data_IF_544618594596
#
_entry.id   IF_544618594596
#
_cell.length_a   1.000
_cell.length_b   1.000
_cell.length_c   1.000
_cell.angle_alpha   90.00
_cell.angle_beta   90.00
_cell.angle_gamma   90.00
#
_symmetry.space_group_name_H-M   'P 1'
#
loop_
_entity.id
_entity.type
_entity.pdbx_description
1 polymer ?
#
# COMPACT_ATOMS: atom_id res chain seq x y z
N UNK A 1 39.30 -1.32 -15.67
CA UNK A 1 38.58 -2.08 -16.58
C UNK A 1 37.61 -3.26 -15.53
N UNK A 2 36.35 -2.97 -15.16
CA UNK A 2 35.53 -4.55 -15.55
C UNK A 2 35.66 -5.57 -14.54
N UNK A 3 35.21 -6.04 -13.58
CA UNK A 3 33.32 -6.53 -13.78
C UNK A 3 33.20 -6.68 -11.99
N UNK A 4 31.57 -5.85 -12.10
CA UNK A 4 30.69 -6.58 -11.60
C UNK A 4 30.52 -7.23 -10.22
N UNK A 5 30.15 -6.12 -9.09
CA UNK A 5 29.35 -6.60 -8.05
C UNK A 5 28.17 -7.40 -7.68
N UNK A 6 28.01 -8.26 -7.69
CA UNK A 6 26.70 -8.65 -7.82
C UNK A 6 26.18 -8.21 -6.04
N UNK A 7 25.20 -7.93 -6.04
CA UNK A 7 24.08 -6.72 -4.68
C UNK A 7 22.92 -6.42 -5.52
N UNK A 8 22.09 -6.68 -6.32
CA UNK A 8 20.46 -6.50 -6.91
C UNK A 8 19.17 -6.97 -6.57
N UNK A 9 19.55 -7.94 -5.83
CA UNK A 9 18.56 -8.94 -5.71
C UNK A 9 17.42 -9.12 -3.85
N UNK A 10 17.45 -7.96 -3.39
CA UNK A 10 17.68 -8.16 -1.99
C UNK A 10 16.83 -6.84 -1.21
N UNK A 11 15.81 -6.10 -2.67
CA UNK A 11 15.11 -5.07 -1.61
C UNK A 11 14.17 -5.12 -1.93
N UNK A 12 13.46 -6.31 -3.01
CA UNK A 12 11.87 -6.85 -3.24
C UNK A 12 11.83 -8.08 -2.33
N UNK A 13 12.49 -8.64 -2.12
CA UNK A 13 12.21 -9.85 -0.86
C UNK A 13 12.34 -9.24 0.49
N UNK A 14 13.15 -7.79 0.68
CA UNK A 14 13.06 -7.26 1.96
C UNK A 14 11.65 -6.33 2.43
N UNK A 15 11.17 -6.12 1.12
CA UNK A 15 9.88 -5.62 1.44
C UNK A 15 8.62 -6.57 1.81
N UNK A 16 8.76 -7.64 1.09
CA UNK A 16 8.24 -8.92 1.31
C UNK A 16 8.27 -9.37 3.14
N UNK A 17 9.65 -9.66 3.52
CA UNK A 17 10.20 -10.06 4.69
C UNK A 17 9.55 -9.01 5.82
N UNK A 18 9.33 -7.47 5.41
CA UNK A 18 9.39 -7.02 6.65
C UNK A 18 7.80 -6.63 6.82
N UNK A 19 6.74 -7.16 5.99
CA UNK A 19 5.16 -7.08 6.26
C UNK A 19 5.00 -8.49 6.52
N UNK A 20 6.28 -9.91 6.83
CA UNK A 20 5.98 -11.30 7.74
C UNK A 20 6.30 -10.92 8.61
N UNK A 21 7.42 -9.98 9.19
CA UNK A 21 7.96 -10.03 11.07
C UNK A 21 7.19 -9.34 11.37
N UNK A 22 6.04 -8.32 11.39
CA UNK A 22 5.42 -7.96 12.58
C UNK A 22 4.11 -8.76 12.73
N UNK A 23 4.18 -9.97 12.08
CA UNK A 23 3.30 -11.12 12.62
C UNK A 23 3.48 -11.89 13.98
N UNK A 24 5.01 -11.50 14.84
CA UNK A 24 5.19 -12.21 15.95
C UNK A 24 5.97 -11.07 16.78
N UNK A 25 5.39 -10.67 17.18
CA UNK A 25 5.45 -9.33 18.59
C UNK A 25 5.07 -9.60 19.27
N UNK A 26 4.78 -9.58 20.60
CA UNK A 26 3.23 -9.72 21.78
C UNK A 26 2.77 -10.54 22.13
N UNK A 27 3.14 -11.33 22.55
CA UNK A 27 2.64 -12.26 23.66
C UNK A 27 2.96 -12.49 24.74
N UNK A 28 1.94 -11.36 25.89
CA UNK A 28 2.02 -11.82 27.27
C UNK A 28 0.95 -10.70 27.76
N UNK A 29 0.14 -11.10 28.27
CA UNK A 29 -1.02 -10.96 29.08
C UNK A 29 -2.92 -10.32 28.93
N UNK A 30 -3.26 -11.29 29.67
CA UNK A 30 -4.70 -11.02 30.00
C UNK A 30 -5.84 -11.56 29.17
N UNK A 31 -6.95 -11.95 28.48
CA UNK A 31 -8.05 -11.99 28.51
C UNK A 31 -9.07 -10.90 28.71
N UNK A 32 -9.66 -10.60 27.81
CA UNK A 32 -11.13 -9.95 27.33
C UNK A 32 -11.44 -10.20 25.70
N UNK A 33 -12.31 -10.66 25.31
CA UNK A 33 -13.05 -11.73 24.71
C UNK A 33 -13.13 -10.24 23.47
N UNK A 34 -12.66 -9.86 22.42
CA UNK A 34 -13.61 -8.93 21.62
C UNK A 34 -13.44 -9.75 20.01
N UNK A 35 -14.76 -9.68 19.46
CA UNK A 35 -15.14 -10.73 18.35
C UNK A 35 -15.07 -9.77 17.26
N UNK A 36 -13.54 -10.00 16.50
CA UNK A 36 -13.03 -10.21 14.70
C UNK A 36 -11.55 -9.76 15.22
N UNK A 37 -10.76 -11.16 14.59
CA UNK A 37 -9.67 -10.94 14.61
C UNK A 37 -9.89 -11.52 13.32
N UNK A 38 -9.89 -10.41 12.06
CA UNK A 38 -9.68 -10.35 11.12
C UNK A 38 -8.08 -10.62 10.31
N UNK A 39 -7.70 -11.82 10.49
CA UNK A 39 -6.51 -11.70 10.24
C UNK A 39 -6.01 -10.91 8.61
N UNK A 40 -5.17 -10.43 8.74
CA UNK A 40 -4.98 -9.54 7.17
C UNK A 40 -4.87 -10.43 6.39
N UNK A 41 -6.16 -9.85 5.37
CA UNK A 41 -6.38 -10.97 3.81
C UNK A 41 -5.28 -9.94 3.20
N UNK A 42 -4.47 -10.58 2.26
CA UNK A 42 -3.55 -10.10 1.16
C UNK A 42 -4.16 -9.16 0.30
N UNK A 43 -3.95 -7.95 0.91
CA UNK A 43 -5.27 -7.05 -0.09
C UNK A 43 -4.28 -6.95 -1.36
N UNK A 44 -5.43 -6.82 -2.82
CA UNK A 44 -5.03 -6.82 -3.87
C UNK A 44 -4.06 -5.39 -4.56
N UNK A 45 -2.61 -5.90 -4.54
CA UNK A 45 -2.29 -4.21 -5.28
C UNK A 45 -2.64 -4.01 -6.36
N UNK A 46 -2.73 -2.65 -6.26
CA UNK A 46 -3.16 -1.86 -7.88
C UNK A 46 -2.48 -0.47 -8.18
N UNK A 47 -2.63 -0.23 -9.23
CA UNK A 47 -2.35 0.85 -10.00
C UNK A 47 -4.02 1.99 -9.82
N UNK A 48 -3.69 2.85 -10.05
CA UNK A 48 -4.65 4.23 -9.96
C UNK A 48 -5.55 3.82 -10.95
N UNK A 49 -5.20 3.63 -12.57
CA UNK A 49 -6.48 3.27 -13.69
C UNK A 49 -7.00 2.18 -12.83
N UNK A 50 -6.54 1.02 -12.13
CA UNK A 50 -7.73 0.45 -12.14
C UNK A 50 -8.67 0.32 -10.99
N UNK A 51 -8.68 1.29 -10.36
CA UNK A 51 -9.67 1.46 -9.13
C UNK A 51 -11.07 1.82 -9.74
N UNK A 52 -11.31 2.67 -10.82
CA UNK A 52 -12.94 2.46 -11.67
C UNK A 52 -13.23 1.41 -11.69
N UNK A 53 -12.89 0.07 -11.88
CA UNK A 53 -13.06 -1.38 -11.95
C UNK A 53 -13.32 -1.98 -10.47
N UNK A 54 -12.68 -1.10 -9.49
CA UNK A 54 -12.84 -1.76 -8.31
C UNK A 54 -13.77 -1.53 -7.19
N UNK A 55 -14.70 -0.40 -7.56
CA UNK A 55 -15.91 0.01 -6.97
C UNK A 55 -15.80 -0.99 -5.86
N UNK A 56 -15.95 -0.09 -4.53
CA UNK A 56 -16.81 -1.48 -3.71
C UNK A 56 -15.77 -2.73 -2.63
N UNK A 57 -14.49 -2.56 -3.45
CA UNK A 57 -13.67 -3.25 -3.51
C UNK A 57 -12.01 -3.10 -2.44
N UNK A 58 -11.89 -4.00 -1.27
CA UNK A 58 -10.40 -3.83 -0.59
C UNK A 58 -9.48 -3.68 -1.54
N UNK A 59 -8.23 -2.82 -1.46
CA UNK A 59 -7.42 -2.57 -2.31
C UNK A 59 -5.96 -2.12 -1.43
N UNK A 60 -4.77 -2.31 -2.19
CA UNK A 60 -3.56 -1.67 -1.59
C UNK A 60 -3.28 -0.99 -2.96
N UNK A 61 -3.03 0.42 -2.44
CA UNK A 61 -2.35 1.16 -3.52
C UNK A 61 -0.93 1.98 -2.74
N UNK A 62 -0.31 2.11 -3.35
CA UNK A 62 1.17 2.55 -3.25
C UNK A 62 1.04 4.03 -4.24
N UNK A 63 1.69 5.23 -3.97
CA UNK A 63 1.60 6.24 -4.40
C UNK A 63 2.35 7.48 -3.84
N UNK A 64 3.23 8.75 -4.12
CA UNK A 64 3.83 9.94 -3.47
C UNK A 64 2.75 10.60 -2.84
N UNK A 65 2.75 10.91 -1.45
CA UNK A 65 1.94 12.23 -1.22
C UNK A 65 2.18 13.65 -1.62
N UNK A 66 1.35 14.14 -2.32
CA UNK A 66 0.95 14.93 -2.85
C UNK A 66 0.52 16.90 -1.64
N UNK A 67 -0.01 16.25 -0.65
CA UNK A 67 -0.86 17.06 0.28
C UNK A 67 -1.53 16.53 1.06
N UNK A 68 -1.70 16.99 2.24
CA UNK A 68 -2.85 16.79 3.14
C UNK A 68 -3.79 17.39 3.84
N UNK A 69 -4.73 17.12 3.88
CA UNK A 69 -6.36 18.35 4.60
C UNK A 69 -5.49 18.73 5.98
N UNK A 70 -6.29 19.87 6.30
CA UNK A 70 -5.76 20.50 7.66
C UNK A 70 -5.65 19.86 8.76
N UNK A 71 -7.10 18.36 8.35
CA UNK A 71 -7.45 17.67 9.46
C UNK A 71 -6.74 16.92 9.83
N UNK A 72 -5.51 16.48 8.76
CA UNK A 72 -5.07 15.08 8.82
C UNK A 72 -5.75 13.65 8.39
N UNK A 73 -7.22 14.11 8.17
CA UNK A 73 -7.96 12.73 8.09
C UNK A 73 -8.38 12.71 6.60
N UNK A 74 -7.69 13.10 5.41
CA UNK A 74 -7.89 13.47 3.84
C UNK A 74 -6.16 13.34 3.61
N UNK A 75 -5.45 12.56 2.74
CA UNK A 75 -4.30 12.53 1.75
C UNK A 75 -4.28 12.48 0.19
N UNK A 76 -3.77 13.54 -0.12
CA UNK A 76 -4.09 13.32 -1.85
C UNK A 76 -2.86 13.02 -2.04
N UNK A 77 -2.64 11.58 -3.35
CA UNK A 77 -1.56 10.69 -3.57
C UNK A 77 -1.56 11.07 -5.36
N UNK A 78 -0.46 11.10 -5.95
CA UNK A 78 0.03 10.23 -6.81
C UNK A 78 -0.07 9.45 -6.65
N UNK A 79 -0.47 8.13 -7.81
CA UNK A 79 -0.18 6.95 -7.75
C UNK A 79 0.93 6.33 -8.33
N UNK A 80 1.65 5.16 -8.65
CA UNK A 80 2.66 4.74 -9.36
C UNK A 80 2.75 4.86 -10.99
N UNK A 81 1.42 4.95 -11.35
CA UNK A 81 1.00 5.22 -13.10
C UNK A 81 0.64 6.93 -13.29
N UNK A 82 0.84 7.54 -12.22
CA UNK A 82 0.76 9.30 -12.60
C UNK A 82 -1.01 9.76 -12.34
N UNK A 83 -1.82 8.80 -11.86
CA UNK A 83 -3.15 8.95 -11.47
C UNK A 83 -3.21 9.61 -10.48
N UNK A 84 -3.72 10.51 -10.24
CA UNK A 84 -3.62 11.29 -8.57
C UNK A 84 -5.13 11.24 -7.87
N UNK A 85 -5.40 10.88 -6.69
CA UNK A 85 -6.65 10.20 -5.96
C UNK A 85 -6.23 11.03 -4.67
N UNK A 86 -7.61 11.21 -3.69
CA UNK A 86 -7.88 11.32 -2.18
C UNK A 86 -7.72 10.13 -1.59
N UNK A 87 -7.37 9.92 -0.76
CA UNK A 87 -7.47 8.46 0.41
C UNK A 87 -8.50 9.45 1.70
N UNK A 88 -9.54 8.81 2.35
CA UNK A 88 -9.58 9.62 3.21
C UNK A 88 -9.07 8.31 5.08
N UNK A 89 -8.42 8.84 5.74
CA UNK A 89 -7.57 8.10 6.77
C UNK A 89 -8.68 7.57 7.75
N UNK A 90 -8.48 6.45 8.39
CA UNK A 90 -8.95 6.08 9.48
C UNK A 90 -8.93 7.08 10.81
N UNK A 91 -7.75 7.49 11.00
CA UNK A 91 -7.12 9.05 11.72
C UNK A 91 -6.22 9.39 11.25
N UNK A 92 -6.36 11.07 11.87
CA UNK A 92 -5.51 11.99 11.53
C UNK A 92 -3.88 11.62 11.81
N UNK A 93 -3.51 12.43 10.84
CA UNK A 93 -1.69 11.97 10.44
C UNK A 93 -1.37 12.81 11.53
N UNK A 94 -0.15 12.11 12.19
CA UNK A 94 0.11 12.98 12.97
C UNK A 94 1.73 14.35 12.67
N UNK A 95 1.84 13.65 11.36
CA UNK A 95 2.66 14.82 10.52
C UNK A 95 2.36 14.43 9.11
N UNK A 96 3.03 15.53 8.15
CA UNK A 96 2.56 15.59 7.14
C UNK A 96 3.67 14.82 6.28
N UNK A 97 3.24 13.79 5.87
CA UNK A 97 4.35 12.92 4.62
C UNK A 97 4.64 13.45 3.60
N UNK A 98 4.22 14.68 2.96
CA UNK A 98 4.16 15.55 1.74
C UNK A 98 6.13 14.89 1.27
N UNK A 99 5.59 14.77 -0.47
CA UNK A 99 6.78 14.13 -0.89
C UNK A 99 7.48 12.89 -0.55
N UNK A 100 6.63 12.37 0.48
CA UNK A 100 7.07 10.52 0.63
C UNK A 100 6.14 9.44 0.20
N UNK A 101 6.58 8.58 -0.12
CA UNK A 101 6.07 7.43 -0.56
C UNK A 101 5.11 6.67 0.42
N UNK A 102 3.99 6.51 0.14
CA UNK A 102 2.70 6.03 1.23
C UNK A 102 2.05 4.83 0.45
N UNK A 103 1.99 4.03 1.54
CA UNK A 103 1.01 2.78 1.17
C UNK A 103 -0.38 3.02 1.85
N UNK A 104 -1.24 2.70 1.31
CA UNK A 104 -2.50 3.15 1.46
C UNK A 104 -3.77 1.91 1.59
N UNK A 105 -3.78 1.13 2.14
CA UNK A 105 -5.19 -0.43 2.27
C UNK A 105 -6.33 0.47 2.38
N UNK A 106 -7.40 0.20 1.28
CA UNK A 106 -8.96 0.66 2.05
C UNK A 106 -9.70 0.39 0.76
N UNK A 107 -11.16 0.89 0.77
CA UNK A 107 -12.02 0.42 -0.11
C UNK A 107 -12.61 1.48 -1.13
N UNK A 108 -12.45 1.06 -2.09
CA UNK A 108 -12.72 2.21 -3.60
C UNK A 108 -14.31 2.45 -2.90
N UNK A 109 -14.30 3.75 -2.69
CA UNK A 109 -15.31 4.52 -2.12
C UNK A 109 -16.49 5.08 -3.68
N UNK A 110 -15.96 5.14 -4.90
CA UNK A 110 -16.66 6.09 -5.83
C UNK A 110 -16.12 5.50 -7.24
N UNK A 111 -16.99 6.14 -8.36
CA UNK A 111 -17.31 4.98 -9.78
C UNK A 111 -15.94 5.62 -10.28
N UNK A 112 -15.53 6.75 -10.17
CA UNK A 112 -14.58 7.34 -10.94
C UNK A 112 -13.01 6.85 -10.44
N UNK A 113 -12.66 6.10 -9.25
CA UNK A 113 -12.08 5.71 -8.97
C UNK A 113 -10.61 6.91 -8.42
N UNK A 114 -11.20 7.99 -8.23
CA UNK A 114 -10.71 8.38 -7.70
C UNK A 114 -10.83 8.83 -6.08
N UNK A 115 -11.27 8.10 -5.25
CA UNK A 115 -11.29 8.28 -3.74
C UNK A 115 -11.70 6.74 -3.05
N UNK A 116 -10.70 6.26 -1.82
CA UNK A 116 -10.70 5.36 -1.20
C UNK A 116 -10.61 5.87 0.35
N UNK A 117 -11.64 4.81 0.77
CA UNK A 117 -11.31 5.00 2.51
C UNK A 117 -10.39 3.83 2.86
N UNK A 118 -9.74 4.21 4.04
CA UNK A 118 -8.39 3.57 4.59
C UNK A 118 -9.76 2.51 4.99
N UNK A 119 -9.13 1.13 5.41
CA UNK A 119 -9.26 0.49 6.25
C UNK A 119 -8.13 -0.73 7.06
N UNK A 120 -7.13 0.31 7.06
CA UNK A 120 -6.03 0.65 8.12
C UNK A 120 -5.01 1.75 8.00
N UNK A 121 -4.30 1.78 9.00
CA UNK A 121 -3.24 2.84 8.98
C UNK A 121 -2.58 3.09 7.76
N UNK A 122 -1.95 4.11 7.15
CA UNK A 122 -1.22 4.11 6.05
C UNK A 122 0.22 4.00 6.14
N UNK A 123 0.88 3.26 5.67
CA UNK A 123 2.64 3.39 6.16
C UNK A 123 3.24 3.60 5.01
N UNK A 124 3.76 4.97 5.76
CA UNK A 124 4.47 5.96 5.39
C UNK A 124 6.42 5.98 5.09
N UNK A 125 6.68 5.43 4.15
CA UNK A 125 7.99 4.54 3.72
C UNK A 125 8.75 6.05 4.34
N UNK A 126 9.89 5.49 4.73
CA UNK A 126 11.09 6.68 5.65
C UNK A 126 11.51 7.49 3.92
N UNK A 127 12.19 8.74 4.45
CA UNK A 127 12.83 9.67 3.20
C UNK A 127 13.54 8.77 2.26
N UNK A 128 14.68 7.94 3.08
CA UNK A 128 15.57 7.70 2.60
C UNK A 128 14.62 6.31 0.84
N UNK A 129 13.43 5.96 1.77
CA UNK A 129 13.21 4.73 0.86
C UNK A 129 12.28 5.40 -0.08
N UNK A 130 11.83 6.69 0.11
CA UNK A 130 11.02 7.36 -0.87
C UNK A 130 11.84 7.69 -2.02
N UNK A 131 13.03 8.40 -1.63
CA UNK A 131 13.87 8.82 -2.64
C UNK A 131 14.47 7.70 -3.85
N UNK A 132 14.25 6.31 -3.37
CA UNK A 132 14.70 5.47 -4.01
C UNK A 132 13.57 4.19 -4.46
N UNK A 133 12.73 4.73 -3.94
CA UNK A 133 11.37 4.32 -4.70
C UNK A 133 10.93 4.42 -6.19
N UNK A 134 11.13 3.51 -6.95
CA UNK A 134 10.84 3.82 -8.38
C UNK A 134 9.40 3.31 -8.81
N UNK A 135 8.75 4.23 -8.98
CA UNK A 135 7.35 4.31 -9.49
C UNK A 135 6.89 3.39 -10.80
N UNK A 136 7.81 3.48 -11.68
CA UNK A 136 7.44 2.74 -13.17
C UNK A 136 7.84 1.65 -12.73
N UNK A 137 9.10 1.04 -11.97
CA UNK A 137 9.19 -0.77 -11.58
C UNK A 137 8.06 -1.08 -11.23
N UNK A 138 7.82 -0.17 -10.42
CA UNK A 138 6.39 -1.13 -9.42
C UNK A 138 5.15 -1.34 -9.77
N UNK A 139 4.74 -0.29 -10.83
CA UNK A 139 3.38 -0.01 -11.33
C UNK A 139 3.66 -1.56 -12.39
N UNK A 140 4.61 -1.16 -13.06
CA UNK A 140 5.22 -2.54 -14.03
C UNK A 140 5.15 -4.19 -13.39
N UNK A 141 5.63 -3.99 -12.25
CA UNK A 141 5.88 -5.24 -11.07
C UNK A 141 4.33 -5.67 -10.97
N UNK A 142 3.12 -4.47 -10.45
CA UNK A 142 2.02 -4.62 -10.51
C UNK A 142 1.51 -4.93 -11.72
N UNK A 143 1.22 -4.62 -13.14
CA UNK A 143 0.40 -4.97 -14.47
C UNK A 143 1.19 -6.08 -14.29
N UNK A 144 1.96 -6.75 -13.95
CA UNK A 144 2.59 -8.49 -14.65
C UNK A 144 1.89 -9.24 -13.30
N UNK A 145 1.47 -8.87 -12.12
CA UNK A 145 0.66 -9.77 -11.11
C UNK A 145 -0.42 -9.67 -11.64
N UNK A 146 -1.12 -8.71 -12.33
CA UNK A 146 -2.23 -8.65 -13.03
C UNK A 146 -2.29 -9.45 -14.46
N UNK A 147 -1.82 -9.60 -15.06
CA UNK A 147 -1.60 -10.16 -15.53
C UNK A 147 -0.81 -12.04 -16.24
N UNK A 148 -0.53 -12.63 -15.12
CA UNK A 148 -0.22 -14.19 -14.40
C UNK A 148 -0.53 -14.04 -12.77
N UNK A 149 -2.10 -13.89 -13.20
CA UNK A 149 -3.16 -14.64 -11.86
C UNK A 149 -2.76 -15.84 -11.07
N UNK A 150 -2.33 -16.42 -12.08
CA UNK A 150 -2.45 -18.20 -12.14
C UNK A 150 -0.79 -18.34 -11.15
N UNK A 151 -0.14 -16.87 -10.86
CA UNK A 151 1.31 -17.23 -10.50
C UNK A 151 1.24 -16.38 -8.87
N UNK A 152 0.37 -15.88 -9.13
CA UNK A 152 0.57 -14.78 -7.99
C UNK A 152 -0.93 -14.91 -7.11
N UNK A 153 -0.98 -15.89 -6.20
CA UNK A 153 -2.41 -16.50 -5.95
C UNK A 153 -2.86 -15.39 -4.50
N UNK A 154 -3.70 -14.42 -5.12
CA UNK A 154 -3.95 -13.50 -3.69
C UNK A 154 -5.25 -14.19 -3.33
N UNK A 155 -5.53 -14.60 -1.87
CA UNK A 155 -6.57 -15.11 -1.42
C UNK A 155 -7.69 -14.45 -1.79
N UNK A 156 -8.64 -15.11 -2.68
CA UNK A 156 -10.25 -14.50 -2.64
C UNK A 156 -11.06 -14.06 -1.76
N UNK A 157 -11.68 -12.83 -1.09
CA UNK A 157 -12.76 -13.03 -0.35
C UNK A 157 -14.02 -13.99 -0.81
N UNK A 158 -14.18 -15.00 0.04
CA UNK A 158 -15.24 -15.79 -0.43
C UNK A 158 -16.73 -15.32 0.26
#
# INVERSE_FOLDING_TARGET
>A
MLFRQRSESLSILRLCWFAIRNLTAHSSSSLQQDSSDQKPTARFRVTGSMLPNLVGRDVCIVGTALRVAPSGQRIHIRCADGREIDCNLLSPLQASPENRVIEVQGRVSNVQGTEINATAEPVVFSQEASTKFDSDLYSQAIQMTAQFDQFYIQPMEA
#
